data_IF_911084881862
#
_entry.id   IF_911084881862
#
_cell.length_a   1.000
_cell.length_b   1.000
_cell.length_c   1.000
_cell.angle_alpha   90.00
_cell.angle_beta   90.00
_cell.angle_gamma   90.00
#
_symmetry.space_group_name_H-M   'P 1'
#
loop_
_entity.id
_entity.type
_entity.pdbx_description
1 polymer ?
#
# COMPACT_ATOMS: atom_id res chain seq x y z
N UNK A 1 1.53 3.43 -19.97
CA UNK A 1 2.48 4.13 -19.98
C UNK A 1 3.38 3.58 -20.60
N UNK A 2 4.14 4.70 -21.12
CA UNK A 2 5.91 4.97 -21.85
C UNK A 2 6.70 5.22 -20.90
N UNK A 3 7.83 4.58 -21.23
CA UNK A 3 8.79 5.13 -20.87
C UNK A 3 9.58 6.34 -20.66
N UNK A 4 9.74 6.97 -19.15
CA UNK A 4 10.63 8.11 -18.98
C UNK A 4 11.42 8.37 -19.80
N UNK A 5 11.53 9.77 -20.42
CA UNK A 5 13.03 9.98 -21.18
C UNK A 5 13.47 11.00 -20.84
N UNK A 6 14.86 11.29 -20.99
CA UNK A 6 15.70 12.24 -20.29
C UNK A 6 14.90 13.85 -20.40
N UNK A 7 14.17 13.71 -21.75
CA UNK A 7 13.44 15.11 -21.88
C UNK A 7 12.58 15.73 -20.77
N UNK A 8 11.78 14.68 -20.31
CA UNK A 8 10.68 14.61 -19.20
C UNK A 8 11.62 14.74 -17.81
N UNK A 9 12.68 14.84 -17.82
CA UNK A 9 13.79 14.59 -16.66
C UNK A 9 14.07 16.08 -16.64
N UNK A 10 14.52 16.82 -18.09
CA UNK A 10 14.85 18.41 -18.32
C UNK A 10 13.78 19.06 -18.04
N UNK A 11 12.59 18.76 -18.31
CA UNK A 11 11.54 19.42 -18.66
C UNK A 11 10.69 19.66 -16.99
N UNK A 12 11.18 18.85 -16.29
CA UNK A 12 10.71 18.57 -14.98
C UNK A 12 11.82 19.10 -13.94
N UNK A 13 12.75 19.75 -14.02
CA UNK A 13 13.79 20.42 -13.52
C UNK A 13 13.69 22.04 -14.25
N UNK A 14 13.05 21.74 -15.11
CA UNK A 14 12.89 23.75 -15.64
C UNK A 14 11.62 24.19 -14.97
N UNK A 15 10.41 23.17 -14.54
CA UNK A 15 9.30 23.26 -14.13
C UNK A 15 9.11 24.23 -12.72
N UNK A 16 10.43 23.96 -11.92
CA UNK A 16 10.45 24.50 -10.38
C UNK A 16 9.56 23.21 -9.60
N UNK A 17 8.90 22.52 -9.53
CA UNK A 17 8.19 21.64 -8.86
C UNK A 17 9.46 20.71 -7.93
N UNK A 18 9.16 20.43 -7.06
CA UNK A 18 9.82 19.36 -6.17
C UNK A 18 9.92 18.52 -6.49
N UNK A 19 9.08 17.26 -7.24
CA UNK A 19 8.97 16.12 -7.16
C UNK A 19 8.43 15.73 -8.68
N UNK A 20 9.00 14.86 -9.39
CA UNK A 20 8.63 14.33 -10.42
C UNK A 20 8.15 12.87 -10.36
N UNK A 21 6.68 12.53 -10.55
CA UNK A 21 5.67 11.23 -9.75
C UNK A 21 5.42 10.86 -10.75
N UNK A 22 5.07 9.65 -10.83
CA UNK A 22 3.65 8.85 -11.48
C UNK A 22 3.04 8.32 -10.88
N UNK A 23 1.28 9.07 -11.36
CA UNK A 23 0.39 9.02 -11.21
C UNK A 23 -0.19 7.15 -11.32
N UNK A 24 -1.55 6.83 -10.52
CA UNK A 24 -2.39 5.91 -10.96
C UNK A 24 -2.42 5.46 -11.92
N UNK A 25 -3.14 6.46 -13.30
CA UNK A 25 -3.03 6.50 -14.53
C UNK A 25 -1.97 6.13 -15.10
N UNK A 26 -0.89 6.13 -14.83
CA UNK A 26 0.69 5.57 -15.41
C UNK A 26 0.74 7.11 -15.85
N UNK A 27 0.66 8.22 -15.74
CA UNK A 27 0.52 9.55 -16.48
C UNK A 27 2.04 10.20 -15.40
N UNK A 28 2.52 10.51 -15.89
CA UNK A 28 3.93 11.52 -15.20
C UNK A 28 3.59 13.36 -15.09
N UNK A 29 3.66 14.18 -14.02
CA UNK A 29 3.11 14.89 -13.59
C UNK A 29 4.07 15.52 -12.23
N UNK A 30 4.08 16.88 -12.08
CA UNK A 30 4.98 17.62 -11.11
C UNK A 30 3.95 17.72 -10.34
N UNK A 31 4.70 17.87 -8.70
CA UNK A 31 4.10 18.34 -7.48
C UNK A 31 4.87 18.71 -6.74
N UNK A 32 5.02 19.82 -5.88
CA UNK A 32 5.33 20.11 -4.74
C UNK A 32 5.15 18.98 -3.70
N UNK A 33 6.32 19.35 -2.82
CA UNK A 33 6.35 18.55 -0.99
C UNK A 33 5.04 19.46 -0.43
N UNK A 34 4.35 20.35 -0.55
CA UNK A 34 3.03 20.80 -0.05
C UNK A 34 1.89 19.78 -0.33
N UNK A 35 1.81 19.60 -1.38
CA UNK A 35 0.78 19.00 -2.39
C UNK A 35 0.96 17.34 -1.46
N UNK A 36 1.65 16.82 -0.64
CA UNK A 36 1.67 15.68 -0.14
C UNK A 36 0.92 15.49 1.40
N UNK A 37 0.01 14.64 1.28
CA UNK A 37 -0.75 14.44 2.30
C UNK A 37 -0.43 13.54 3.01
N UNK A 38 0.38 12.37 2.45
CA UNK A 38 0.66 11.32 3.10
C UNK A 38 1.94 10.63 2.52
N UNK A 39 3.13 10.20 2.97
CA UNK A 39 3.79 9.66 2.52
C UNK A 39 4.43 7.72 3.51
N UNK A 40 5.15 7.37 3.22
CA UNK A 40 5.56 5.93 3.84
C UNK A 40 6.21 6.33 4.98
N UNK A 41 6.63 7.73 5.14
CA UNK A 41 7.65 8.01 6.50
C UNK A 41 6.78 8.97 7.43
N UNK A 42 6.73 8.84 8.54
CA UNK A 42 6.11 9.27 9.62
C UNK A 42 6.53 11.37 9.98
N UNK A 43 8.02 11.35 9.38
CA UNK A 43 8.24 12.20 9.42
C UNK A 43 8.16 13.64 8.23
N UNK A 44 6.89 12.81 6.90
CA UNK A 44 6.65 13.71 6.24
C UNK A 44 7.76 13.59 4.94
N UNK A 45 8.41 12.76 4.49
CA UNK A 45 9.86 12.55 3.45
C UNK A 45 9.08 12.17 2.44
N UNK A 46 9.44 12.35 1.16
CA UNK A 46 9.13 11.47 0.24
C UNK A 46 10.35 11.45 -1.05
N UNK A 47 11.05 10.16 -0.80
CA UNK A 47 12.14 9.57 -1.56
C UNK A 47 11.33 9.20 -2.69
N UNK A 48 12.80 9.04 -3.58
CA UNK A 48 12.62 8.30 -5.24
C UNK A 48 12.09 6.80 -4.39
N UNK A 49 11.18 6.67 -5.27
CA UNK A 49 10.50 5.31 -5.49
C UNK A 49 9.41 5.00 -4.69
N UNK A 50 9.21 6.13 -3.52
CA UNK A 50 8.27 6.26 -2.46
C UNK A 50 6.84 5.94 -3.32
N UNK A 51 6.01 5.83 -2.37
CA UNK A 51 4.04 5.86 -2.99
C UNK A 51 3.73 7.09 -1.71
N UNK A 52 3.46 8.05 -2.34
CA UNK A 52 2.54 9.41 -1.62
C UNK A 52 1.26 9.28 -1.91
N UNK A 53 0.91 9.83 -1.32
CA UNK A 53 -1.46 10.76 -1.19
C UNK A 53 -0.57 12.24 -1.70
N UNK A 54 -1.59 12.60 -2.86
CA UNK A 54 -2.10 14.01 -2.81
C UNK A 54 -3.75 13.81 -2.74
N UNK A 55 -4.09 15.36 -2.88
CA UNK A 55 -5.24 15.50 -3.70
C UNK A 55 -6.23 15.12 -4.24
N UNK A 56 -5.52 14.52 -5.53
CA UNK A 56 -5.71 14.02 -6.81
C UNK A 56 -5.59 12.70 -6.95
N UNK A 57 -5.04 11.77 -6.05
CA UNK A 57 -4.65 10.59 -5.50
C UNK A 57 -3.37 10.05 -5.30
N UNK A 58 -2.92 9.13 -5.52
CA UNK A 58 -1.88 8.19 -5.18
C UNK A 58 -0.73 8.54 -6.34
N UNK A 59 0.33 8.47 -6.06
CA UNK A 59 1.49 8.47 -7.05
C UNK A 59 3.16 8.06 -6.41
N UNK A 60 3.55 7.41 -7.35
CA UNK A 60 5.02 7.47 -7.03
C UNK A 60 6.16 7.85 -7.17
N UNK A 61 6.78 8.59 -6.21
CA UNK A 61 7.80 10.01 -6.56
C UNK A 61 8.58 9.07 -7.30
N UNK A 62 8.89 9.50 -8.58
CA UNK A 62 10.28 8.89 -9.51
C UNK A 62 11.64 10.14 -9.44
N UNK A 63 11.65 10.97 -8.87
CA UNK A 63 12.90 11.94 -8.84
C UNK A 63 12.21 13.61 -7.75
N UNK A 64 12.95 13.52 -6.85
CA UNK A 64 13.43 14.42 -5.86
C UNK A 64 14.66 15.56 -6.46
N UNK A 65 14.13 16.71 -6.57
CA UNK A 65 14.60 17.82 -7.70
C UNK A 65 15.88 18.08 -6.35
N UNK A 66 16.22 18.17 -5.38
CA UNK A 66 17.16 18.59 -4.14
C UNK A 66 18.26 17.48 -4.43
N UNK A 67 18.18 15.94 -4.96
CA UNK A 67 18.93 14.96 -5.27
C UNK A 67 19.90 15.32 -6.25
N UNK A 68 19.28 15.94 -7.59
CA UNK A 68 20.05 16.47 -8.36
C UNK A 68 20.70 17.94 -8.32
N UNK A 69 19.96 18.90 -7.98
CA UNK A 69 20.99 19.57 -6.67
C UNK A 69 22.27 19.48 -6.26
N UNK A 70 22.00 18.93 -5.16
CA UNK A 70 22.86 18.29 -3.90
C UNK A 70 23.82 17.39 -4.97
N UNK A 71 23.49 16.79 -5.94
CA UNK A 71 24.25 16.09 -6.42
C UNK A 71 24.48 14.48 -5.82
N UNK A 72 23.50 14.25 -4.90
CA UNK A 72 23.43 12.99 -4.33
C UNK A 72 23.33 11.69 -4.96
N UNK A 73 22.62 12.03 -6.15
CA UNK A 73 22.28 10.73 -7.43
C UNK A 73 23.17 10.88 -8.07
N UNK A 74 23.51 12.00 -8.63
CA UNK A 74 24.46 11.95 -9.81
C UNK A 74 24.94 13.60 -9.51
N UNK A 75 26.31 12.96 -9.05
CA UNK A 75 27.58 14.17 -8.92
C UNK A 75 28.09 14.60 -10.56
N UNK A 76 28.01 16.04 -10.70
CA UNK A 76 28.20 16.98 -12.23
C UNK A 76 27.20 16.77 -12.82
N UNK A 77 25.63 16.23 -12.54
CA UNK A 77 24.78 16.48 -13.41
C UNK A 77 24.17 17.67 -13.90
N UNK A 78 24.32 18.82 -12.85
CA UNK A 78 24.95 20.44 -13.42
C UNK A 78 26.17 20.55 -13.92
N UNK A 79 25.53 21.46 -15.27
CA UNK A 79 26.37 22.55 -15.80
C UNK A 79 26.98 23.56 -14.92
N UNK A 80 28.19 24.03 -15.06
CA UNK A 80 28.27 25.32 -13.95
C UNK A 80 27.25 26.64 -13.77
N UNK A 81 26.69 26.81 -14.78
CA UNK A 81 25.33 27.86 -15.33
C UNK A 81 24.19 26.85 -14.33
N UNK A 82 24.19 25.95 -13.81
CA UNK A 82 23.00 24.90 -13.11
C UNK A 82 21.85 24.24 -14.05
N UNK A 83 22.25 24.08 -15.28
CA UNK A 83 21.43 23.26 -16.21
C UNK A 83 21.45 22.14 -16.09
N UNK A 84 21.01 21.49 -16.02
CA UNK A 84 20.72 19.60 -16.22
C UNK A 84 21.41 19.76 -17.65
N UNK A 85 22.12 18.94 -17.26
CA UNK A 85 23.06 17.85 -18.56
C UNK A 85 22.27 17.13 -19.12
N UNK A 86 21.64 17.13 -20.55
CA UNK A 86 21.21 16.03 -21.13
C UNK A 86 21.19 14.77 -20.96
N UNK A 87 22.80 14.20 -21.54
CA UNK A 87 23.65 12.95 -21.28
C UNK A 87 22.93 11.94 -19.42
N UNK A 88 23.05 13.24 -18.26
CA UNK A 88 22.91 12.78 -17.36
C UNK A 88 21.37 12.46 -16.94
N UNK A 89 20.44 13.68 -17.41
CA UNK A 89 18.88 13.44 -17.91
C UNK A 89 18.87 12.17 -18.41
N UNK A 90 19.19 11.69 -19.50
CA UNK A 90 19.15 10.05 -20.09
C UNK A 90 19.47 9.53 -18.95
N UNK A 91 20.28 9.44 -18.54
CA UNK A 91 21.54 7.92 -17.55
C UNK A 91 20.11 8.14 -16.55
N UNK A 92 19.61 9.35 -15.99
CA UNK A 92 18.06 9.29 -14.56
C UNK A 92 17.66 8.64 -15.24
N UNK A 93 16.88 8.62 -16.60
CA UNK A 93 15.72 8.44 -16.91
C UNK A 93 16.05 6.84 -17.27
N UNK A 94 16.87 6.43 -17.80
CA UNK A 94 17.63 4.74 -17.52
C UNK A 94 17.07 3.89 -16.38
N UNK A 95 17.64 4.61 -15.19
CA UNK A 95 17.70 3.83 -13.92
C UNK A 95 16.28 4.24 -13.76
N UNK A 96 15.32 5.17 -13.46
CA UNK A 96 14.38 5.38 -13.11
C UNK A 96 13.13 3.96 -13.92
N UNK A 97 13.30 4.31 -15.09
CA UNK A 97 12.95 2.50 -16.04
C UNK A 97 13.45 1.64 -15.82
N UNK A 98 14.37 1.29 -15.39
CA UNK A 98 15.29 -0.23 -15.19
C UNK A 98 14.95 -0.38 -14.10
N UNK A 99 14.53 0.62 -13.04
CA UNK A 99 15.18 0.21 -11.02
C UNK A 99 13.88 0.27 -10.12
N UNK A 100 13.66 1.88 -11.04
CA UNK A 100 12.16 2.74 -10.23
C UNK A 100 11.29 2.02 -9.90
N UNK A 101 10.20 2.02 -11.24
CA UNK A 101 8.77 2.11 -11.85
C UNK A 101 8.75 0.49 -11.19
N UNK A 102 9.14 -0.74 -12.09
CA UNK A 102 8.27 -1.82 -11.75
C UNK A 102 9.07 -2.68 -10.56
N UNK A 103 10.17 -2.63 -10.50
CA UNK A 103 10.38 -2.90 -8.85
C UNK A 103 9.47 -2.22 -7.53
N UNK A 104 9.75 -1.04 -7.62
CA UNK A 104 8.48 -0.46 -6.66
C UNK A 104 7.27 -0.69 -6.86
N UNK A 105 6.65 -0.87 -8.14
CA UNK A 105 5.00 -1.78 -8.15
C UNK A 105 4.98 -2.72 -7.31
N UNK A 106 6.27 -3.64 -7.87
CA UNK A 106 6.08 -5.18 -7.15
C UNK A 106 6.50 -5.25 -5.79
N UNK A 107 7.28 -4.15 -4.71
CA UNK A 107 7.11 -3.91 -3.45
C UNK A 107 5.92 -3.54 -3.01
N UNK A 108 5.22 -2.42 -3.13
CA UNK A 108 3.13 -2.65 -3.15
C UNK A 108 2.85 -3.71 -3.55
N UNK A 109 2.81 -4.17 -4.40
CA UNK A 109 1.70 -5.50 -4.45
C UNK A 109 1.82 -6.58 -3.31
N UNK A 110 3.46 -6.26 -2.99
CA UNK A 110 3.81 -7.37 -2.04
C UNK A 110 3.11 -7.23 -0.67
N UNK A 111 3.71 -5.78 -0.07
CA UNK A 111 3.15 -5.18 0.74
C UNK A 111 1.17 -5.04 0.85
N UNK A 112 0.61 -4.84 -0.04
CA UNK A 112 -0.78 -4.84 -0.10
C UNK A 112 -1.39 -6.51 0.26
N UNK A 113 -0.64 -7.84 -0.09
CA UNK A 113 -0.61 -8.74 -0.39
C UNK A 113 -0.42 -9.30 1.23
N UNK A 114 0.75 -9.01 1.74
CA UNK A 114 1.05 -9.18 3.41
C UNK A 114 -0.38 -8.41 4.26
N UNK A 115 -0.38 -7.00 4.08
CA UNK A 115 -1.59 -6.30 5.04
C UNK A 115 -3.04 -7.01 4.44
N UNK A 116 -3.66 -7.45 3.18
CA UNK A 116 -4.62 -8.60 3.11
C UNK A 116 -4.70 -9.89 3.80
N UNK A 117 -3.36 -10.04 4.14
CA UNK A 117 -3.10 -11.74 4.89
C UNK A 117 -3.31 -11.51 5.98
N UNK A 118 -2.84 -9.98 7.10
CA UNK A 118 -2.34 -9.81 8.16
C UNK A 118 -4.03 -9.60 8.67
N UNK A 119 -5.25 -8.85 7.76
CA UNK A 119 -6.62 -8.55 8.01
C UNK A 119 -7.35 -9.67 7.92
N UNK A 120 -7.12 -10.56 6.97
CA UNK A 120 -7.78 -12.38 7.02
C UNK A 120 -7.36 -12.82 8.56
N UNK A 121 -6.40 -12.77 8.98
CA UNK A 121 -5.99 -13.64 10.20
C UNK A 121 -6.83 -13.17 11.44
N UNK A 122 -6.74 -11.65 11.27
CA UNK A 122 -7.38 -11.37 12.42
C UNK A 122 -9.05 -11.40 11.86
N UNK A 123 -9.43 -11.04 11.09
CA UNK A 123 -11.32 -11.54 10.73
C UNK A 123 -11.21 -12.82 11.56
N UNK A 124 -10.27 -14.10 10.97
CA UNK A 124 -10.63 -15.28 11.33
C UNK A 124 -10.67 -15.49 12.91
N UNK A 125 -9.89 -14.71 13.52
CA UNK A 125 -9.97 -14.92 14.98
C UNK A 125 -10.67 -14.16 15.36
N UNK A 126 -11.35 -12.80 15.13
CA UNK A 126 -12.58 -12.34 15.73
C UNK A 126 -13.66 -13.30 15.69
N UNK A 127 -13.85 -14.01 14.20
CA UNK A 127 -14.78 -14.82 13.73
C UNK A 127 -15.06 -16.16 14.69
N UNK A 128 -13.88 -16.51 14.81
CA UNK A 128 -13.46 -18.01 16.45
C UNK A 128 -13.41 -17.61 17.74
N UNK A 129 -13.40 -16.11 17.85
CA UNK A 129 -13.97 -16.07 19.29
C UNK A 129 -15.62 -15.31 18.98
N UNK A 130 -16.15 -15.17 18.66
CA UNK A 130 -17.43 -14.98 18.02
C UNK A 130 -17.98 -16.54 18.60
N UNK A 131 -17.53 -17.12 17.99
CA UNK A 131 -17.85 -19.10 18.01
C UNK A 131 -17.95 -19.34 19.08
N UNK A 132 -16.86 -19.19 19.60
CA UNK A 132 -16.48 -19.29 21.42
C UNK A 132 -17.71 -18.82 22.19
N UNK A 133 -17.98 -17.70 22.11
CA UNK A 133 -18.75 -16.52 22.94
C UNK A 133 -20.17 -17.51 22.49
N UNK A 134 -20.63 -17.91 21.57
CA UNK A 134 -22.00 -17.99 20.78
C UNK A 134 -21.77 -19.72 21.60
N UNK A 135 -21.15 -19.95 21.98
CA UNK A 135 -20.92 -21.64 22.38
C UNK A 135 -20.96 -21.62 23.60
N UNK A 136 -20.32 -20.35 24.85
CA UNK A 136 -20.55 -20.17 26.26
C UNK A 136 -22.31 -20.10 26.22
N UNK A 137 -23.06 -18.85 25.51
CA UNK A 137 -24.21 -19.00 25.83
C UNK A 137 -25.20 -19.88 25.76
N UNK A 138 -24.94 -20.53 24.53
CA UNK A 138 -25.58 -22.15 24.66
C UNK A 138 -25.35 -23.01 25.62
N UNK A 139 -24.08 -22.73 26.47
CA UNK A 139 -23.84 -23.90 27.26
C UNK A 139 -25.01 -23.13 28.48
N UNK A 140 -24.95 -21.71 28.94
CA UNK A 140 -25.65 -21.31 29.40
C UNK A 140 -27.18 -21.28 29.28
N UNK A 141 -27.53 -21.76 28.06
CA UNK A 141 -28.71 -22.22 27.85
C UNK A 141 -29.32 -23.44 28.53
N UNK A 142 -28.42 -24.37 28.80
CA UNK A 142 -28.28 -25.75 29.14
C UNK A 142 -28.33 -26.38 27.76
N UNK A 143 -27.60 -26.10 26.68
CA UNK A 143 -27.58 -26.68 25.77
C UNK A 143 -28.74 -26.57 24.58
N UNK A 144 -29.50 -25.65 25.21
CA UNK A 144 -30.22 -24.99 23.94
C UNK A 144 -29.98 -24.00 22.96
N UNK A 145 -29.59 -24.58 21.81
CA UNK A 145 -29.66 -23.58 20.74
C UNK A 145 -30.84 -23.08 20.18
N UNK A 146 -31.74 -23.20 20.47
CA UNK A 146 -33.22 -22.49 19.68
C UNK A 146 -33.11 -21.15 21.04
N UNK A 147 -32.80 -21.66 22.11
CA UNK A 147 -33.12 -20.71 23.49
C UNK A 147 -31.73 -19.65 23.25
N UNK A 148 -30.78 -20.20 23.21
CA UNK A 148 -29.52 -19.16 22.89
C UNK A 148 -30.08 -18.01 21.67
N UNK A 149 -30.32 -18.86 20.43
CA UNK A 149 -30.38 -18.33 19.35
C UNK A 149 -31.48 -16.97 19.45
N UNK A 150 -32.51 -17.20 20.33
CA UNK A 150 -33.87 -15.90 21.08
C UNK A 150 -32.73 -14.66 21.37
N UNK A 151 -31.88 -15.16 22.62
CA UNK A 151 -31.49 -14.49 23.64
C UNK A 151 -30.44 -13.47 22.99
N UNK A 152 -29.77 -14.16 21.64
CA UNK A 152 -28.79 -13.05 21.03
C UNK A 152 -29.45 -12.69 19.49
N UNK A 153 -30.32 -12.71 19.44
CA UNK A 153 -31.20 -11.89 18.45
C UNK A 153 -30.80 -12.72 16.83
N UNK A 154 -30.42 -14.16 17.07
CA UNK A 154 -29.64 -14.79 15.92
C UNK A 154 -30.91 -15.87 15.90
N UNK A 155 -31.29 -16.54 14.38
CA UNK A 155 -31.37 -17.63 13.90
C UNK A 155 -30.79 -18.73 14.20
N UNK A 156 -31.23 -20.04 14.80
CA UNK A 156 -30.91 -21.08 15.06
C UNK A 156 -30.14 -21.83 14.22
N UNK A 157 -30.05 -21.89 12.82
CA UNK A 157 -29.36 -22.25 11.97
C UNK A 157 -28.03 -21.13 12.25
N UNK A 158 -27.65 -20.09 12.26
CA UNK A 158 -26.60 -19.30 12.73
C UNK A 158 -25.90 -19.71 14.05
N UNK A 159 -26.52 -20.07 14.73
CA UNK A 159 -25.89 -20.57 15.88
C UNK A 159 -25.68 -22.04 16.03
N UNK A 160 -26.04 -23.13 15.18
CA UNK A 160 -25.86 -24.02 14.94
C UNK A 160 -24.57 -24.33 14.22
N UNK A 161 -24.39 -23.46 13.04
CA UNK A 161 -23.36 -23.11 12.35
C UNK A 161 -21.96 -22.91 12.77
N UNK A 162 -22.38 -21.83 13.74
CA UNK A 162 -21.42 -21.13 14.72
C UNK A 162 -20.73 -22.02 15.27
N UNK A 163 -21.68 -22.95 16.75
CA UNK A 163 -21.30 -23.95 17.49
C UNK A 163 -20.09 -25.03 16.63
N UNK A 164 -20.87 -25.47 15.37
CA UNK A 164 -20.39 -26.49 14.43
C UNK A 164 -19.02 -26.12 14.06
N UNK A 165 -18.66 -24.37 13.93
CA UNK A 165 -17.62 -24.30 13.46
C UNK A 165 -16.71 -24.03 14.77
N UNK A 166 -16.80 -23.60 16.35
CA UNK A 166 -16.24 -23.88 17.30
C UNK A 166 -15.70 -25.20 17.42
N UNK A 167 -16.41 -26.28 17.42
CA UNK A 167 -16.16 -27.41 17.46
C UNK A 167 -15.19 -27.86 15.99
N UNK A 168 -15.12 -27.66 15.30
CA UNK A 168 -13.70 -27.96 13.86
C UNK A 168 -12.67 -27.40 14.23
N UNK A 169 -12.84 -26.29 15.21
CA UNK A 169 -11.95 -25.76 15.20
C UNK A 169 -11.11 -25.99 16.34
N UNK A 170 -11.61 -26.75 17.77
CA UNK A 170 -11.09 -27.38 18.61
C UNK A 170 -10.59 -29.13 18.34
N UNK A 171 -11.35 -29.79 17.56
CA UNK A 171 -10.84 -30.96 17.48
C UNK A 171 -9.90 -31.17 16.44
N UNK A 172 -9.18 -30.05 15.72
CA UNK A 172 -8.05 -30.23 14.88
C UNK A 172 -8.67 -30.39 13.06
N UNK A 173 -10.12 -30.59 13.01
CA UNK A 173 -10.65 -30.84 11.44
C UNK A 173 -10.51 -29.68 10.83
N UNK A 174 -9.36 -29.69 9.60
CA UNK A 174 -9.51 -28.28 8.94
C UNK A 174 -10.65 -27.94 7.85
N UNK A 175 -11.01 -26.97 7.91
CA UNK A 175 -12.29 -26.50 7.26
C UNK A 175 -12.08 -26.65 5.93
N UNK A 176 -12.74 -27.52 5.32
CA UNK A 176 -12.77 -28.11 3.71
C UNK A 176 -12.48 -27.22 2.79
N UNK A 177 -11.16 -27.90 1.88
CA UNK A 177 -11.26 -26.67 1.07
C UNK A 177 -13.02 -26.68 -0.80
#
# INVERSE_FOLDING_TARGET
MRPIAGTDIIDFYNTRYDLLVLTDNGEFDHIDFEAVTSSSYEDGRATAYDYVTTEDGEAQVLLERSTVEEGDWFPDALTDEGDLIPSAADEMAAIINQDGILPSRARKAIHAGEAWKAADEVAHQAASDRAAAVVEVVAYCGGNQSKAGRLLGLDQSTVNKLVAKHRRAVEGEPAGA
#
